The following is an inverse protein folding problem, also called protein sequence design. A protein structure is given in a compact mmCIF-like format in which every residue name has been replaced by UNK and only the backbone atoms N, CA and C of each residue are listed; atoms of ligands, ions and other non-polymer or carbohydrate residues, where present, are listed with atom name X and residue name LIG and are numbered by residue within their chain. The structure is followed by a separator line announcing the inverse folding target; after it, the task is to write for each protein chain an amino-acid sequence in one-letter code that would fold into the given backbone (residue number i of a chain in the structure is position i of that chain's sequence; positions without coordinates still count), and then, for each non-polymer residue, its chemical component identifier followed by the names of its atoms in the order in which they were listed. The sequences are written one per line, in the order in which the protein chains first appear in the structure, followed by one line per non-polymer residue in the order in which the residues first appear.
data_IF_780968383965
#
_entry.id   IF_780968383965
#
_cell.length_a   1.000
_cell.length_b   1.000
_cell.length_c   1.000
_cell.angle_alpha   90.00
_cell.angle_beta   90.00
_cell.angle_gamma   90.00
#
_symmetry.space_group_name_H-M   'P 1'
#
loop_
_entity.id
_entity.type
_entity.pdbx_description
1 polymer ?
#
# COMPACT_ATOMS: atom_id res chain seq x y z
N UNK A 1 1.31 -35.31 5.79
CA UNK A 1 0.09 -34.23 4.90
C UNK A 1 1.16 -33.20 5.31
N UNK A 2 1.77 -32.33 3.85
CA UNK A 2 1.79 -30.89 4.75
C UNK A 2 0.60 -29.80 5.16
N UNK A 3 0.91 -29.16 6.58
CA UNK A 3 -0.05 -28.26 6.71
C UNK A 3 0.08 -27.40 5.51
N UNK A 4 -0.96 -26.97 5.23
CA UNK A 4 -1.67 -25.84 4.32
C UNK A 4 -1.20 -24.51 4.67
N UNK A 5 0.09 -24.39 4.10
CA UNK A 5 0.67 -22.35 4.10
C UNK A 5 -0.72 -20.81 3.77
N UNK A 6 -1.42 -21.21 4.29
CA UNK A 6 -2.09 -19.45 3.87
C UNK A 6 -2.05 -18.30 4.43
N UNK A 7 -1.89 -18.02 3.27
CA UNK A 7 -1.25 -16.20 3.67
C UNK A 7 -2.39 -15.23 2.93
N UNK A 8 -2.40 -14.05 3.96
CA UNK A 8 -2.90 -12.87 3.57
C UNK A 8 -2.14 -11.59 3.25
N UNK A 9 -2.07 -11.26 1.98
CA UNK A 9 -1.67 -9.67 1.72
C UNK A 9 -2.19 -8.63 1.90
N UNK A 10 -2.17 -7.62 2.67
CA UNK A 10 -2.95 -6.43 2.92
C UNK A 10 -2.72 -5.77 2.32
N UNK A 11 -3.06 -5.14 1.07
CA UNK A 11 -2.75 -3.67 0.95
C UNK A 11 -3.45 -3.17 1.22
N UNK A 12 -2.95 -1.53 1.50
CA UNK A 12 -3.83 -0.40 2.21
C UNK A 12 -3.03 1.02 1.52
N UNK A 13 -1.65 1.18 1.24
CA UNK A 13 -0.49 1.68 0.90
C UNK A 13 -0.20 0.59 -0.25
N UNK A 14 0.90 0.95 -0.66
CA UNK A 14 1.81 0.45 -1.15
C UNK A 14 0.84 -0.58 -2.94
N UNK A 15 0.01 -0.05 -3.00
CA UNK A 15 -0.13 -0.70 -4.40
C UNK A 15 -0.11 -0.98 -5.82
N UNK A 16 0.67 -1.63 -5.55
CA UNK A 16 1.55 -2.34 -6.85
C UNK A 16 2.08 -3.82 -6.71
N UNK A 17 2.72 -4.38 -7.54
CA UNK A 17 3.45 -5.42 -7.41
C UNK A 17 5.26 -5.14 -7.93
N UNK A 18 5.89 -4.12 -8.09
CA UNK A 18 6.71 -4.07 -7.83
C UNK A 18 7.78 -3.62 -6.61
N UNK A 19 8.85 -4.21 -6.36
CA UNK A 19 9.27 -3.99 -5.31
C UNK A 19 8.09 -3.80 -3.90
N UNK A 20 7.96 -4.82 -4.20
CA UNK A 20 6.81 -5.36 -3.08
C UNK A 20 7.59 -6.61 -2.28
N UNK A 21 8.07 -6.02 -1.13
CA UNK A 21 8.65 -7.54 -0.13
C UNK A 21 7.72 -8.27 0.57
N UNK A 22 6.29 -7.47 0.97
CA UNK A 22 5.28 -8.28 1.92
C UNK A 22 4.61 -8.98 0.57
N UNK A 23 4.59 -8.64 -0.24
CA UNK A 23 3.67 -9.36 -1.31
C UNK A 23 4.67 -10.79 -1.70
N UNK A 24 5.70 -10.46 -2.10
CA UNK A 24 6.92 -12.00 -2.16
C UNK A 24 6.85 -12.78 -0.97
N UNK A 25 6.71 -12.21 0.88
CA UNK A 25 7.13 -12.82 1.53
C UNK A 25 5.61 -13.32 1.56
N UNK A 26 4.78 -12.87 1.48
CA UNK A 26 3.29 -13.94 1.74
C UNK A 26 2.99 -14.61 0.39
N UNK A 27 3.81 -14.68 -0.80
CA UNK A 27 3.65 -15.95 -1.81
C UNK A 27 4.63 -17.00 -1.72
N UNK A 28 5.98 -16.71 -0.81
CA UNK A 28 6.96 -17.72 -0.68
C UNK A 28 6.35 -18.65 0.06
N UNK A 29 6.37 -20.04 -0.26
CA UNK A 29 6.33 -21.22 0.61
C UNK A 29 4.64 -21.14 1.24
N UNK A 30 3.76 -20.39 0.26
CA UNK A 30 2.28 -20.91 1.03
C UNK A 30 1.18 -21.23 -0.50
N UNK A 31 0.88 -22.02 0.03
CA UNK A 31 -0.01 -23.35 -0.72
C UNK A 31 -1.59 -22.22 -1.65
N UNK A 32 -1.75 -21.28 -0.10
CA UNK A 32 -2.66 -20.23 -0.90
C UNK A 32 -2.15 -18.75 -0.23
N UNK A 33 -2.47 -17.77 -1.16
CA UNK A 33 -2.07 -16.79 -1.20
C UNK A 33 -3.52 -15.37 -1.50
N UNK A 34 -4.01 -14.88 -0.08
CA UNK A 34 -5.03 -13.61 0.15
C UNK A 34 -4.74 -12.48 -0.40
N UNK A 35 -4.71 -12.06 -1.57
CA UNK A 35 -4.85 -10.15 -1.65
C UNK A 35 -5.92 -10.09 -1.20
N UNK A 36 -5.94 -8.49 -0.28
CA UNK A 36 -6.97 -8.33 0.37
C UNK A 36 -6.60 -6.55 0.16
N UNK A 37 -7.85 -6.02 -0.06
CA UNK A 37 -8.17 -4.82 0.19
C UNK A 37 -9.09 -4.49 1.12
N UNK A 38 -9.31 -3.43 2.37
CA UNK A 38 -10.62 -3.15 2.74
C UNK A 38 -10.41 -1.78 2.62
N UNK A 39 -11.92 -1.34 1.87
CA UNK A 39 -12.83 -0.32 2.47
C UNK A 39 -13.17 0.31 3.22
N UNK A 40 -12.12 1.22 4.05
CA UNK A 40 -13.26 1.91 5.59
C UNK A 40 -14.53 2.92 4.76
N UNK A 41 -15.66 2.48 5.13
CA UNK A 41 -16.70 3.06 5.20
C UNK A 41 -16.65 4.73 5.37
N UNK A 42 -15.42 4.94 6.45
CA UNK A 42 -15.29 6.28 7.01
C UNK A 42 -14.13 7.29 6.05
N UNK A 43 -13.56 6.66 5.28
CA UNK A 43 -12.53 7.21 4.18
C UNK A 43 -13.36 7.20 2.88
N UNK A 44 -14.50 6.33 2.49
CA UNK A 44 -14.77 5.85 1.32
C UNK A 44 -16.33 6.81 0.65
N UNK A 45 -17.13 6.47 1.91
CA UNK A 45 -18.55 6.96 1.73
C UNK A 45 -18.99 8.42 1.51
N UNK A 46 -19.66 8.72 0.86
CA UNK A 46 -20.00 10.07 1.11
C UNK A 46 -20.57 10.65 1.89
N UNK A 47 -20.11 12.02 2.20
CA UNK A 47 -20.58 13.12 3.55
C UNK A 47 -20.90 14.23 3.53
N UNK A 48 -22.38 14.53 3.01
CA UNK A 48 -23.19 15.89 2.78
C UNK A 48 -22.59 16.91 3.52
N UNK A 49 -21.60 16.46 4.73
CA UNK A 49 -21.83 17.33 5.34
C UNK A 49 -19.89 17.98 5.26
N UNK A 50 -19.08 17.10 4.36
CA UNK A 50 -17.79 17.59 3.79
C UNK A 50 -17.90 19.02 3.12
N UNK A 51 -16.56 19.20 3.33
CA UNK A 51 -16.23 21.00 2.76
C UNK A 51 -16.32 21.00 1.33
N UNK A 52 -16.24 19.41 0.49
CA UNK A 52 -16.24 19.46 -0.76
C UNK A 52 -16.80 17.74 -1.25
N UNK A 53 -16.90 18.03 -2.18
CA UNK A 53 -17.76 16.63 -2.97
C UNK A 53 -16.80 15.43 -2.61
N UNK A 54 -16.96 14.50 -1.68
CA UNK A 54 -16.34 13.25 -1.57
C UNK A 54 -17.24 12.72 0.19
N UNK A 55 -15.84 11.97 0.95
CA UNK A 55 -15.90 11.75 2.26
C UNK A 55 -15.90 12.89 2.88
N UNK A 56 -15.77 12.43 4.53
CA UNK A 56 -15.10 12.92 5.51
C UNK A 56 -13.80 13.37 5.84
N UNK A 57 -12.98 12.63 5.01
CA UNK A 57 -11.41 12.53 4.89
C UNK A 57 -11.14 13.10 3.22
N UNK A 58 -11.82 12.26 2.45
CA UNK A 58 -10.99 12.71 0.74
C UNK A 58 -12.13 12.91 0.08
N UNK A 59 -11.47 13.88 -0.93
CA UNK A 59 -12.37 14.28 -1.77
C UNK A 59 -12.49 13.24 -2.87
N UNK A 60 -13.52 13.39 -3.61
CA UNK A 60 -14.17 12.67 -4.83
C UNK A 60 -12.80 12.38 -6.06
N UNK A 61 -11.94 13.26 -6.04
CA UNK A 61 -11.13 13.00 -7.32
C UNK A 61 -9.71 11.94 -6.70
N UNK A 62 -9.79 12.10 -5.17
CA UNK A 62 -8.72 11.50 -4.28
C UNK A 62 -9.06 9.97 -4.49
N UNK A 63 -10.78 9.73 -4.38
CA UNK A 63 -10.94 8.16 -3.76
C UNK A 63 -11.28 8.21 -5.47
N UNK A 64 -11.76 8.06 -6.81
CA UNK A 64 -11.38 7.87 -8.26
C UNK A 64 -9.85 7.74 -8.58
N UNK A 65 -9.16 7.98 -8.00
CA UNK A 65 -8.08 7.97 -8.04
C UNK A 65 -7.61 6.55 -7.78
N UNK A 66 -8.11 6.40 -6.22
CA UNK A 66 -8.05 4.97 -5.28
C UNK A 66 -8.54 4.20 -6.62
N UNK A 67 -9.90 4.09 -6.23
CA UNK A 67 -10.53 3.17 -7.42
C UNK A 67 -9.52 2.74 -8.89
N UNK A 68 -9.34 3.72 -9.13
CA UNK A 68 -8.91 3.23 -10.49
C UNK A 68 -7.40 2.49 -10.08
N UNK A 69 -6.18 3.27 -8.87
CA UNK A 69 -5.51 2.17 -8.61
C UNK A 69 -5.73 0.79 -7.94
N UNK A 70 -7.05 0.47 -7.57
CA UNK A 70 -7.22 -0.73 -7.22
C UNK A 70 -7.51 -1.70 -8.22
N UNK A 71 -8.52 -1.11 -9.18
CA UNK A 71 -8.62 -2.03 -10.48
C UNK A 71 -7.35 -2.74 -11.50
N UNK A 72 -6.32 -1.13 -11.37
CA UNK A 72 -4.98 -1.80 -12.20
C UNK A 72 -4.01 -2.82 -11.23
N UNK A 73 -3.97 -2.83 -9.57
CA UNK A 73 -3.74 -3.56 -9.07
C UNK A 73 -3.97 -4.98 -9.41
N UNK A 74 -5.91 -5.02 -9.86
CA UNK A 74 -6.57 -6.12 -9.28
C UNK A 74 -6.50 -7.29 -11.02
N UNK A 75 -6.04 -6.62 -12.10
CA UNK A 75 -5.56 -6.43 -13.48
C UNK A 75 -4.08 -7.46 -13.56
N UNK A 76 -2.83 -6.05 -12.24
CA UNK A 76 -1.86 -6.90 -12.08
C UNK A 76 -1.66 -8.39 -12.01
N UNK A 77 -2.52 -8.45 -10.30
CA UNK A 77 -2.77 -9.79 -9.61
C UNK A 77 -3.38 -11.22 -10.50
N UNK A 78 -4.10 -10.39 -11.54
CA UNK A 78 -4.79 -11.63 -12.75
C UNK A 78 -3.80 -12.07 -13.49
N UNK A 79 -2.62 -11.17 -13.83
CA UNK A 79 -1.90 -11.92 -14.68
C UNK A 79 -0.97 -12.66 -14.16
N UNK A 80 -0.85 -12.65 -12.61
CA UNK A 80 0.10 -13.49 -12.25
C UNK A 80 -1.06 -14.91 -11.27
N UNK A 81 -2.00 -14.52 -11.87
CA UNK A 81 -2.95 -16.21 -11.68
C UNK A 81 -3.78 -15.55 -10.45
N UNK A 82 -3.85 -14.65 -9.92
CA UNK A 82 -5.00 -14.52 -8.24
C UNK A 82 -5.61 -13.22 -8.95
N UNK A 83 -6.16 -12.80 -8.28
CA UNK A 83 -6.62 -11.41 -8.55
C UNK A 83 -7.09 -10.46 -6.84
N UNK A 84 -7.46 -9.42 -6.76
CA UNK A 84 -7.77 -8.58 -5.25
C UNK A 84 -9.06 -9.18 -5.06
N UNK A 85 -9.25 -9.40 -3.48
CA UNK A 85 -10.32 -9.69 -2.96
C UNK A 85 -11.13 -8.24 -2.27
N UNK A 86 -11.68 -7.24 -2.44
CA UNK A 86 -12.31 -6.22 -1.96
C UNK A 86 -13.54 -6.60 -0.75
N UNK A 87 -13.33 -6.35 0.44
CA UNK A 87 -14.55 -6.41 1.60
C UNK A 87 -14.30 -4.94 1.69
N UNK A 88 -15.19 -4.73 2.91
CA UNK A 88 -16.18 -3.51 3.09
C UNK A 88 -16.11 -3.28 4.97
N UNK A 89 -15.80 -2.16 5.50
CA UNK A 89 -16.16 -2.73 6.77
C UNK A 89 -14.96 -1.84 7.48
N UNK A 90 -14.91 -1.87 8.85
CA UNK A 90 -13.54 -1.27 9.76
C UNK A 90 -13.03 -2.26 9.46
N UNK A 91 -11.50 -1.48 9.19
CA UNK A 91 -10.31 -2.37 8.54
C UNK A 91 -9.99 -3.59 9.38
N UNK A 92 -9.96 -3.11 10.59
CA UNK A 92 -9.13 -4.09 11.73
C UNK A 92 -10.72 -5.41 12.05
N UNK A 93 -11.63 -5.48 12.34
CA UNK A 93 -12.76 -6.04 12.50
C UNK A 93 -12.70 -6.80 11.20
N UNK A 94 -12.77 -6.69 9.83
CA UNK A 94 -12.65 -7.40 8.55
C UNK A 94 -11.71 -8.40 8.52
N UNK A 95 -10.65 -7.70 9.19
CA UNK A 95 -8.94 -8.47 8.53
C UNK A 95 -9.02 -9.97 9.78
N UNK A 96 -9.10 -9.40 10.92
CA UNK A 96 -9.43 -10.51 12.27
C UNK A 96 -10.23 -11.44 11.64
N UNK A 97 -11.76 -11.44 10.91
CA UNK A 97 -12.89 -12.25 10.86
C UNK A 97 -11.97 -13.04 9.36
N UNK A 98 -11.42 -12.43 8.49
CA UNK A 98 -10.51 -12.41 7.64
C UNK A 98 -9.55 -13.92 7.77
N UNK A 99 -8.48 -13.61 9.01
CA UNK A 99 -7.73 -14.08 9.56
C UNK A 99 -8.37 -15.93 9.97
N UNK A 100 -9.05 -15.46 10.83
CA UNK A 100 -10.16 -16.75 11.11
C UNK A 100 -10.55 -17.52 9.84
N UNK A 101 -11.67 -17.47 9.37
CA UNK A 101 -12.47 -17.80 8.21
C UNK A 101 -11.35 -18.79 7.02
N UNK A 102 -10.26 -17.91 7.05
CA UNK A 102 -9.23 -18.37 5.88
C UNK A 102 -8.20 -19.16 6.79
N UNK A 103 -8.02 -19.12 8.01
CA UNK A 103 -7.41 -20.16 8.60
C UNK A 103 -5.65 -19.68 8.11
N UNK A 104 -5.41 -18.34 7.84
CA UNK A 104 -4.44 -17.67 8.02
C UNK A 104 -3.47 -17.67 8.74
N UNK A 105 -1.91 -18.26 8.39
CA UNK A 105 -1.03 -18.76 9.14
C UNK A 105 -0.04 -17.58 8.86
N UNK A 106 -0.28 -16.78 7.86
CA UNK A 106 1.31 -15.86 7.73
C UNK A 106 -0.09 -14.58 7.51
N UNK A 107 0.55 -13.12 7.95
CA UNK A 107 -0.01 -11.71 7.47
C UNK A 107 0.96 -11.08 7.01
N UNK A 108 0.72 -10.67 5.83
CA UNK A 108 1.58 -9.35 5.18
C UNK A 108 1.39 -8.40 4.82
N UNK A 109 2.04 -6.89 5.10
CA UNK A 109 1.94 -6.20 4.76
C UNK A 109 2.69 -4.58 4.84
N UNK A 110 2.29 -3.85 3.99
CA UNK A 110 3.72 -2.86 4.32
C UNK A 110 3.38 -1.65 5.39
N UNK A 111 4.80 -1.83 6.06
CA UNK A 111 4.92 -1.21 7.13
C UNK A 111 4.29 0.66 6.88
N UNK A 112 3.85 1.42 7.67
CA UNK A 112 2.85 2.43 7.18
C UNK A 112 3.22 3.24 9.09
N UNK A 113 3.56 4.21 9.48
CA UNK A 113 4.16 5.28 10.19
C UNK A 113 2.87 6.26 10.90
N UNK A 114 2.17 6.47 9.96
CA UNK A 114 0.90 7.20 10.14
C UNK A 114 -0.24 6.36 11.69
N UNK A 115 -0.46 7.38 12.23
CA UNK A 115 -0.98 7.67 13.91
C UNK A 115 -2.24 6.57 13.41
N UNK A 116 -3.10 6.73 12.18
CA UNK A 116 -4.38 5.81 12.30
C UNK A 116 -4.03 4.07 11.57
N UNK A 117 -3.14 4.14 10.88
CA UNK A 117 -2.22 2.84 10.85
C UNK A 117 -1.94 2.08 11.56
N UNK A 118 -0.80 2.76 12.41
CA UNK A 118 -0.57 2.12 13.77
C UNK A 118 -1.33 1.73 14.40
N UNK A 119 -2.60 2.54 15.13
CA UNK A 119 -3.34 2.09 16.09
C UNK A 119 -4.11 1.01 15.51
N UNK A 120 -4.47 0.57 14.02
CA UNK A 120 -4.93 -0.11 13.47
C UNK A 120 -4.44 -1.74 13.53
N UNK A 121 -2.58 -1.50 13.48
CA UNK A 121 -2.32 -2.44 13.30
C UNK A 121 -2.32 -3.06 14.49
N UNK A 122 -1.43 -2.82 15.93
CA UNK A 122 -1.76 -2.98 16.97
C UNK A 122 -2.70 -3.67 17.67
N UNK A 123 -4.14 -2.93 17.12
CA UNK A 123 -5.26 -3.64 17.01
C UNK A 123 -5.28 -4.96 16.78
N UNK A 124 -4.47 -4.80 15.52
CA UNK A 124 -5.03 -6.74 14.64
C UNK A 124 -4.11 -7.50 15.22
N UNK A 125 -2.77 -7.01 16.27
CA UNK A 125 -1.92 -8.49 15.83
C UNK A 125 -1.91 -8.49 17.53
N UNK A 126 -2.35 -7.28 18.32
CA UNK A 126 -2.62 -7.96 19.83
C UNK A 126 -3.99 -9.36 19.92
N UNK A 127 -4.94 -8.53 18.71
CA UNK A 127 -6.27 -9.57 18.35
C UNK A 127 -5.78 -11.40 17.92
N UNK A 128 -4.17 -11.18 17.47
CA UNK A 128 -4.10 -12.53 17.06
C UNK A 128 -2.72 -13.32 17.23
N UNK A 129 -1.97 -12.53 18.50
CA UNK A 129 -1.16 -12.97 19.36
C UNK A 129 -1.27 -14.38 19.85
N UNK A 130 -2.12 -14.35 20.35
CA UNK A 130 -2.48 -15.67 20.72
C UNK A 130 -2.35 -17.10 19.47
N UNK A 131 -2.60 -16.54 18.66
CA UNK A 131 -3.20 -17.26 17.24
C UNK A 131 -1.54 -17.88 16.85
N UNK A 132 -0.60 -17.35 16.78
CA UNK A 132 0.55 -17.72 16.18
C UNK A 132 0.63 -17.38 15.21
N UNK A 133 -0.28 -16.67 14.07
CA UNK A 133 0.40 -15.95 12.92
C UNK A 133 1.68 -15.23 13.02
N UNK A 134 2.23 -15.70 11.85
CA UNK A 134 3.68 -14.84 11.16
C UNK A 134 3.19 -13.69 10.92
N UNK A 135 3.82 -12.74 11.35
CA UNK A 135 3.46 -11.17 10.85
C UNK A 135 5.00 -10.93 10.19
N UNK A 136 4.45 -10.33 9.03
CA UNK A 136 5.48 -9.86 8.33
C UNK A 136 5.62 -8.58 7.78
N UNK A 137 6.14 -6.97 8.07
CA UNK A 137 5.94 -6.05 8.04
C UNK A 137 6.69 -4.78 7.37
N UNK A 138 7.43 -5.00 6.27
CA UNK A 138 8.60 -4.44 6.07
C UNK A 138 8.64 -3.28 5.54
N UNK A 139 9.17 -2.33 5.73
CA UNK A 139 9.35 -0.92 5.39
C UNK A 139 9.81 -0.91 4.05
N UNK A 140 9.00 -0.87 2.87
CA UNK A 140 8.96 -0.08 1.98
C UNK A 140 8.14 0.88 1.07
N UNK A 141 7.46 1.67 1.89
CA UNK A 141 6.52 3.06 1.80
C UNK A 141 8.16 3.96 1.38
N UNK A 142 8.57 3.88 2.89
CA UNK A 142 9.70 5.07 2.90
C UNK A 142 11.41 4.69 2.24
N UNK A 143 12.23 5.51 2.24
CA UNK A 143 13.82 5.21 2.27
C UNK A 143 14.24 4.48 2.95
N UNK A 144 14.12 4.88 3.94
CA UNK A 144 14.94 4.95 5.39
C UNK A 144 13.69 4.98 6.25
N UNK A 145 13.69 4.02 7.49
CA UNK A 145 12.98 3.18 8.24
C UNK A 145 13.01 4.40 9.37
N UNK A 146 11.87 5.09 9.34
CA UNK A 146 11.65 6.22 10.55
C UNK A 146 12.11 5.78 12.07
N UNK A 147 12.12 4.41 12.79
CA UNK A 147 12.21 3.63 13.96
C UNK A 147 14.01 3.65 13.78
N UNK A 148 14.53 3.83 13.27
CA UNK A 148 16.47 3.48 12.89
C UNK A 148 17.03 5.17 12.71
N UNK A 149 16.00 5.99 12.38
CA UNK A 149 16.27 7.57 12.24
C UNK A 149 16.45 7.64 14.08
N UNK A 150 15.41 7.84 14.60
CA UNK A 150 15.12 8.30 15.74
C UNK A 150 15.88 7.38 16.92
N UNK A 151 16.16 6.27 16.50
CA UNK A 151 16.94 5.49 17.14
C UNK A 151 18.90 6.20 17.26
N UNK A 152 18.87 6.44 16.41
CA UNK A 152 20.29 7.24 15.88
C UNK A 152 20.68 8.79 16.28
N UNK A 153 19.21 8.95 16.39
CA UNK A 153 19.17 10.55 17.64
C UNK A 153 18.67 10.78 18.66
N UNK A 154 18.89 9.73 19.61
CA UNK A 154 18.52 9.15 20.86
C UNK A 154 17.04 9.58 21.26
N UNK A 155 15.92 8.92 19.84
CA UNK A 155 14.67 8.55 20.38
C UNK A 155 13.92 10.10 19.79
N UNK A 156 14.57 10.62 19.39
CA UNK A 156 13.96 12.01 18.40
C UNK A 156 14.07 12.54 17.45
N UNK A 157 13.05 12.61 16.42
CA UNK A 157 13.04 13.51 15.25
C UNK A 157 13.99 14.37 14.89
N UNK A 158 15.05 14.10 13.95
CA UNK A 158 15.82 15.13 13.79
C UNK A 158 14.81 16.27 13.29
N UNK A 159 15.15 17.79 13.58
CA UNK A 159 14.30 19.06 13.51
C UNK A 159 14.25 19.88 12.01
N UNK A 160 15.65 19.76 11.78
CA UNK A 160 15.93 20.03 10.48
C UNK A 160 16.97 18.99 9.00
N UNK A 161 16.42 19.45 7.86
CA UNK A 161 16.93 18.11 6.67
C UNK A 161 17.95 17.71 6.72
N UNK A 162 18.98 19.12 7.08
CA UNK A 162 20.48 18.68 6.81
C UNK A 162 21.00 17.62 7.81
N UNK A 163 20.16 17.49 9.31
CA UNK A 163 20.54 16.89 10.45
C UNK A 163 19.76 15.42 10.13
N UNK A 164 18.78 15.29 9.49
CA UNK A 164 17.81 14.39 8.68
C UNK A 164 18.97 13.41 7.53
N UNK A 165 19.59 14.05 6.95
CA UNK A 165 20.41 13.99 5.64
C UNK A 165 22.06 13.50 6.57
N UNK A 166 22.20 13.92 7.50
CA UNK A 166 23.73 13.29 8.11
C UNK A 166 23.33 12.10 8.95
N UNK A 167 22.15 11.70 9.35
CA UNK A 167 21.68 10.76 10.28
C UNK A 167 21.37 9.39 9.25
N UNK A 168 20.45 9.89 8.21
CA UNK A 168 20.43 9.10 7.64
C UNK A 168 21.39 8.31 6.44
N UNK A 169 22.12 9.00 6.21
CA UNK A 169 23.00 8.69 5.41
C UNK A 169 22.73 8.43 3.96
N UNK A 170 23.42 6.84 3.38
CA UNK A 170 22.59 6.62 2.09
C UNK A 170 21.64 5.59 2.62
N UNK A 171 20.58 5.23 1.41
CA UNK A 171 20.37 4.37 1.83
C UNK A 171 20.47 3.10 1.52
N UNK A 172 19.56 1.88 2.08
CA UNK A 172 20.31 0.56 2.41
C UNK A 172 20.16 0.11 0.90
N UNK A 173 19.23 0.44 0.10
CA UNK A 173 18.85 0.02 -1.11
C UNK A 173 20.06 -0.10 -2.75
N UNK A 174 20.75 1.09 -2.08
CA UNK A 174 21.40 1.09 -2.54
C UNK A 174 22.58 -0.04 -3.07
N UNK A 175 22.76 -0.82 -1.64
CA UNK A 175 23.64 -1.88 -2.00
C UNK A 175 22.79 -3.17 -2.50
N UNK A 176 21.79 -3.02 -2.64
CA UNK A 176 20.95 -3.97 -3.26
C UNK A 176 19.74 -3.81 -4.34
N UNK A 177 19.97 -4.95 -5.32
CA UNK A 177 19.36 -4.69 -6.54
C UNK A 177 17.66 -4.49 -5.87
N UNK A 178 17.19 -3.52 -6.37
CA UNK A 178 15.79 -4.15 -6.53
C UNK A 178 15.17 -4.75 -7.21
N UNK A 179 15.63 -5.45 -8.43
CA UNK A 179 15.38 -6.05 -9.15
C UNK A 179 15.25 -7.75 -8.77
N UNK A 180 15.71 -8.38 -7.70
CA UNK A 180 15.76 -9.28 -7.15
C UNK A 180 14.03 -9.54 -6.21
N UNK A 181 13.23 -8.46 -6.77
CA UNK A 181 11.98 -8.86 -5.73
C UNK A 181 10.88 -8.86 -7.01
N UNK A 182 10.69 -9.50 -7.70
CA UNK A 182 9.88 -9.54 -8.45
C UNK A 182 9.11 -11.49 -8.91
N UNK A 183 7.59 -11.22 -8.32
CA UNK A 183 7.00 -12.26 -8.20
C UNK A 183 6.33 -12.65 -9.96
N UNK A 184 6.85 -13.96 -9.82
CA UNK A 184 6.84 -14.73 -11.21
C UNK A 184 5.30 -15.11 -11.72
N UNK A 185 4.44 -15.31 -10.43
CA UNK A 185 3.20 -16.06 -10.06
C UNK A 185 3.04 -16.18 -8.44
N UNK A 186 2.03 -15.87 -8.45
CA UNK A 186 1.36 -15.89 -6.91
C UNK A 186 0.62 -17.57 -6.59
N UNK A 187 0.64 -18.14 -5.29
CA UNK A 187 -0.21 -18.87 -5.26
C UNK A 187 -1.87 -18.79 -5.18
N UNK A 188 -2.93 -19.44 -5.69
CA UNK A 188 -3.71 -19.42 -6.14
C UNK A 188 -4.96 -18.67 -4.39
N UNK A 189 -5.90 -18.40 -5.14
CA UNK A 189 -6.97 -17.74 -3.55
C UNK A 189 -7.46 -19.67 -2.88
N UNK A 190 -7.81 -19.60 -1.80
CA UNK A 190 -8.32 -20.66 -1.03
C UNK A 190 -10.03 -20.49 -1.55
N UNK A 191 -10.66 -21.05 -0.47
CA UNK A 191 -11.74 -21.27 -0.14
C UNK A 191 -12.57 -19.89 0.52
N UNK A 192 -13.59 -19.47 -0.46
CA UNK A 192 -13.71 -17.72 0.71
C UNK A 192 -14.53 -17.71 1.57
N UNK A 193 -15.28 -19.09 2.00
CA UNK A 193 -16.29 -19.18 2.99
C UNK A 193 -16.97 -18.25 3.05
N UNK A 194 -17.59 -17.71 4.13
CA UNK A 194 -19.11 -16.68 3.79
C UNK A 194 -18.50 -15.40 3.81
N UNK A 195 -17.49 -15.09 3.81
CA UNK A 195 -16.91 -13.62 3.83
C UNK A 195 -17.59 -12.63 2.60
N UNK A 196 -18.88 -11.70 2.84
CA UNK A 196 -18.65 -11.22 1.35
C UNK A 196 -17.24 -10.29 1.31
N UNK A 197 -16.82 -11.21 -0.63
CA UNK A 197 -15.96 -10.55 -0.95
C UNK A 197 -16.61 -10.08 -2.81
N UNK A 198 -16.24 -8.90 -2.96
CA UNK A 198 -16.57 -7.97 -4.23
C UNK A 198 -15.44 -7.81 -5.09
N UNK A 199 -15.69 -7.17 -6.06
CA UNK A 199 -14.95 -6.21 -7.19
C UNK A 199 -14.43 -5.03 -6.56
N UNK A 200 -13.70 -4.13 -7.33
CA UNK A 200 -13.40 -2.78 -6.47
C UNK A 200 -14.59 -2.31 -7.07
N UNK A 201 -15.23 -1.39 -6.67
CA UNK A 201 -16.66 -0.84 -6.68
C UNK A 201 -16.52 0.19 -7.34
N UNK A 202 -17.65 0.85 -8.04
CA UNK A 202 -17.44 2.15 -9.11
C UNK A 202 -18.09 3.10 -7.72
N UNK A 203 -17.52 4.41 -8.31
CA UNK A 203 -18.28 5.70 -7.59
C UNK A 203 -19.50 5.61 -6.56
N UNK A 204 -20.35 4.99 -8.62
CA UNK A 204 -22.22 4.88 -8.02
C UNK A 204 -22.26 4.15 -6.49
N UNK A 205 -21.62 3.04 -6.65
CA UNK A 205 -21.79 1.59 -5.97
C UNK A 205 -21.15 1.92 -4.63
N UNK A 206 -20.30 3.44 -4.45
CA UNK A 206 -20.41 4.22 -3.23
C UNK A 206 -21.49 5.20 -2.36
N UNK A 207 -22.11 5.22 -3.49
CA UNK A 207 -23.13 6.30 -3.71
C UNK A 207 -22.70 8.03 -4.08
N UNK A 208 -21.55 7.76 -4.85
CA UNK A 208 -21.18 9.28 -5.61
C UNK A 208 -22.08 9.41 -6.74
N UNK A 209 -22.63 10.48 -7.06
CA UNK A 209 -23.16 10.50 -8.32
C UNK A 209 -22.05 11.28 -9.80
N UNK A 210 -21.60 10.49 -10.21
CA UNK A 210 -20.29 10.74 -11.01
C UNK A 210 -21.47 12.06 -12.18
N UNK A 211 -21.20 13.32 -11.77
CA UNK A 211 -21.71 14.19 -12.82
C UNK A 211 -20.70 14.50 -13.77
N UNK A 212 -20.98 14.80 -14.95
CA UNK A 212 -20.39 15.33 -16.43
C UNK A 212 -19.86 16.64 -15.75
N UNK A 213 -20.06 17.42 -15.04
CA UNK A 213 -19.62 18.67 -14.70
C UNK A 213 -18.70 18.59 -13.51
N UNK A 214 -18.28 17.58 -13.03
CA UNK A 214 -17.47 17.76 -11.64
C UNK A 214 -15.74 17.54 -12.62
N UNK A 215 -14.86 18.41 -11.90
CA UNK A 215 -13.63 18.97 -12.53
C UNK A 215 -13.08 17.50 -12.16
N UNK A 216 -12.18 16.58 -12.86
CA UNK A 216 -11.77 15.67 -13.01
C UNK A 216 -10.46 15.69 -12.93
N UNK A 217 -9.42 15.25 -12.06
CA UNK A 217 -8.34 15.36 -12.03
C UNK A 217 -7.23 14.94 -13.56
N UNK A 218 -6.36 15.49 -14.37
CA UNK A 218 -5.94 14.34 -15.53
C UNK A 218 -4.84 13.32 -14.99
N UNK A 219 -4.88 13.27 -13.68
CA UNK A 219 -4.22 11.84 -13.52
C UNK A 219 -4.94 10.82 -13.12
N UNK A 220 -4.67 10.05 -13.76
CA UNK A 220 -5.04 8.16 -13.74
C UNK A 220 -4.08 7.80 -12.77
N UNK A 221 -5.33 6.91 -11.74
CA UNK A 221 -4.43 6.23 -10.68
C UNK A 221 -3.60 4.49 -11.43
N UNK A 222 -3.45 3.92 -10.42
CA UNK A 222 -2.32 2.81 -10.94
C UNK A 222 -0.94 2.97 -10.92
N UNK A 223 -0.74 1.67 -10.47
CA UNK A 223 1.09 1.03 -10.48
C UNK A 223 1.39 1.22 -12.16
N UNK A 224 0.63 0.61 -13.58
CA UNK A 224 0.81 1.02 -14.67
C UNK A 224 1.13 2.43 -15.22
N UNK A 225 0.12 3.23 -14.37
CA UNK A 225 -0.09 4.70 -15.15
C UNK A 225 1.50 5.44 -14.62
N UNK A 226 2.07 5.22 -13.31
CA UNK A 226 3.26 5.85 -12.15
C UNK A 226 4.62 5.01 -13.05
N UNK A 227 4.30 3.99 -13.72
CA UNK A 227 5.15 3.36 -14.37
C UNK A 227 5.91 4.09 -16.12
N UNK A 228 4.79 4.63 -16.45
CA UNK A 228 4.15 5.19 -17.44
C UNK A 228 4.92 6.50 -17.48
N UNK A 229 4.33 7.18 -16.47
CA UNK A 229 5.11 8.88 -16.17
C UNK A 229 6.06 8.57 -15.48
N UNK A 230 6.77 7.54 -14.68
CA UNK A 230 8.45 7.79 -14.25
C UNK A 230 9.29 7.36 -15.56
N UNK A 231 8.80 6.86 -16.64
CA UNK A 231 9.78 6.25 -17.88
C UNK A 231 9.75 7.84 -18.31
N UNK A 232 8.62 8.24 -19.31
CA UNK A 232 8.25 9.69 -19.54
C UNK A 232 9.43 10.68 -19.24
N UNK A 233 9.74 10.68 -17.51
CA UNK A 233 9.90 11.79 -16.85
C UNK A 233 11.63 11.80 -16.50
N UNK A 234 11.73 10.46 -16.56
CA UNK A 234 13.25 10.01 -17.02
C UNK A 234 14.25 10.44 -18.15
N UNK A 235 12.76 10.33 -19.18
CA UNK A 235 13.28 10.10 -20.55
C UNK A 235 14.06 11.65 -21.21
N UNK A 236 12.90 12.57 -20.39
CA UNK A 236 13.28 14.08 -20.65
C UNK A 236 14.99 14.42 -19.80
N UNK A 237 15.65 13.85 -20.52
CA UNK A 237 17.55 14.60 -19.97
C UNK A 237 17.70 16.31 -19.66
N UNK A 238 16.54 17.02 -20.62
CA UNK A 238 17.19 18.52 -19.65
C UNK A 238 16.33 18.82 -18.59
N UNK A 239 15.37 17.97 -18.48
CA UNK A 239 14.83 17.82 -16.60
C UNK A 239 15.35 17.63 -15.53
N UNK A 240 16.06 16.21 -15.85
CA UNK A 240 17.21 15.92 -14.97
C UNK A 240 18.21 16.49 -14.93
N UNK A 241 18.82 17.25 -16.01
CA UNK A 241 19.97 17.87 -15.37
C UNK A 241 19.47 19.38 -14.88
N UNK A 242 18.30 19.84 -15.28
CA UNK A 242 18.28 21.16 -14.70
C UNK A 242 17.48 20.87 -13.10
N UNK A 243 16.90 19.89 -12.79
CA UNK A 243 17.08 19.26 -11.46
C UNK A 243 18.43 19.28 -10.45
N UNK A 244 19.18 18.33 -11.26
CA UNK A 244 20.75 18.49 -10.82
C UNK A 244 21.42 19.69 -10.71
N UNK A 245 21.07 20.61 -11.56
CA UNK A 245 21.48 21.86 -10.94
C UNK A 245 21.39 23.19 -9.87
N UNK A 246 20.07 22.75 -9.73
CA UNK A 246 19.44 23.15 -8.49
C UNK A 246 19.23 22.57 -7.36
N UNK A 247 20.06 21.04 -7.28
CA UNK A 247 20.05 20.46 -6.05
C UNK A 247 21.64 20.84 -6.29
N UNK A 248 22.54 20.86 -6.85
CA UNK A 248 23.89 21.51 -6.53
C UNK A 248 24.32 22.88 -5.96
N UNK A 249 23.08 23.50 -6.87
CA UNK A 249 23.53 24.93 -6.67
C UNK A 249 22.87 25.35 -5.33
N UNK A 250 21.73 24.52 -4.32
CA UNK A 250 21.92 24.74 -2.75
C UNK A 250 22.56 24.25 -2.12
N UNK A 251 23.33 22.99 -2.33
CA UNK A 251 24.75 22.58 -1.81
C UNK A 251 25.22 23.21 -1.11
N UNK A 252 25.90 24.35 -2.31
CA UNK A 252 26.90 25.07 -2.04
C UNK A 252 26.57 26.74 -1.06
N UNK A 253 25.46 26.72 -0.84
CA UNK A 253 25.20 27.65 -0.35
C UNK A 253 24.61 27.92 1.26
N UNK A 254 25.30 26.71 1.69
CA UNK A 254 25.17 26.45 2.98
C UNK A 254 26.56 25.78 4.02
#
# INVERSE_FOLDING_TARGET
MASESCSLMWFRKGLRIHDNPALLHAAEGATKCFPVFVIDPHYMEPDPTAFSYGSSRAGLNRIRFLLESLTDLDLSLKKLGSRLLILRGEPSEVLIRCLREWKINKLCFEYDIEPYYRALDDKVQNSIYAAGIEIFTPVSHTLFNPADILRKNGGRPPLSYQSFLKLSGMPSWESTPLSTLSVSSLPPIGNLGNLEVSSVPTLEELGYIDSSEDEKTPFKGGESEALRRLRESIANKVYLMSLRYILSSSIRMS
#
